data_IF_634866648424
#
_entry.id   IF_634866648424
#
_cell.length_a   1.000
_cell.length_b   1.000
_cell.length_c   1.000
_cell.angle_alpha   90.00
_cell.angle_beta   90.00
_cell.angle_gamma   90.00
#
_symmetry.space_group_name_H-M   'P 1'
#
loop_
_entity.id
_entity.type
_entity.pdbx_description
1 polymer ?
#
# COMPACT_ATOMS: atom_id res chain seq x y z
N UNK A 1 27.02 -39.82 25.71
CA UNK A 1 26.18 -39.39 24.33
C UNK A 1 26.74 -39.70 23.26
N UNK A 2 26.87 -40.70 22.69
CA UNK A 2 26.92 -41.54 21.47
C UNK A 2 26.39 -42.67 20.71
N UNK A 3 25.31 -42.85 21.98
CA UNK A 3 23.82 -43.28 21.07
C UNK A 3 22.70 -42.99 20.79
N UNK A 4 22.65 -41.56 21.01
CA UNK A 4 21.65 -40.57 20.26
C UNK A 4 21.39 -40.03 19.06
N UNK A 5 22.84 -40.67 18.22
CA UNK A 5 22.91 -39.91 17.00
C UNK A 5 22.82 -40.82 15.73
N UNK A 6 22.98 -41.85 16.24
CA UNK A 6 22.95 -43.04 15.42
C UNK A 6 21.02 -43.42 14.65
N UNK A 7 20.35 -42.72 15.71
CA UNK A 7 19.05 -43.16 15.67
C UNK A 7 18.07 -42.12 14.79
N UNK A 8 18.63 -40.70 15.01
CA UNK A 8 18.56 -39.45 14.69
C UNK A 8 19.17 -39.23 12.75
N UNK A 9 20.07 -40.32 12.63
CA UNK A 9 20.64 -40.65 11.07
C UNK A 9 19.67 -42.27 9.88
N UNK A 10 19.24 -42.50 11.00
CA UNK A 10 18.29 -43.64 10.47
C UNK A 10 16.94 -43.21 10.18
N UNK A 11 16.38 -41.96 11.08
CA UNK A 11 15.08 -41.45 10.20
C UNK A 11 15.11 -40.58 9.56
N UNK A 12 16.45 -39.77 9.49
CA UNK A 12 16.99 -39.19 8.44
C UNK A 12 16.93 -39.54 6.77
N UNK A 13 17.50 -41.24 6.75
CA UNK A 13 17.88 -41.76 5.95
C UNK A 13 16.17 -42.50 5.00
N UNK A 14 15.38 -42.50 6.46
CA UNK A 14 13.42 -42.89 5.82
C UNK A 14 13.00 -42.14 5.01
N UNK A 15 13.40 -40.51 5.65
CA UNK A 15 12.24 -39.71 4.34
C UNK A 15 12.60 -39.55 3.06
N UNK A 16 14.10 -39.89 2.76
CA UNK A 16 14.76 -39.48 1.53
C UNK A 16 14.48 -40.83 0.25
N UNK A 17 13.29 -41.47 0.47
CA UNK A 17 12.78 -42.64 -0.23
C UNK A 17 11.22 -42.79 -0.63
N UNK A 18 11.02 -41.32 -0.92
CA UNK A 18 9.64 -40.89 -1.32
C UNK A 18 10.31 -40.36 -2.61
N UNK A 19 9.88 -40.95 -3.77
CA UNK A 19 10.04 -40.57 -4.95
C UNK A 19 8.58 -39.86 -5.18
N UNK A 20 8.86 -38.36 -5.13
CA UNK A 20 7.84 -37.69 -5.75
C UNK A 20 7.86 -37.91 -7.38
N UNK A 21 6.95 -38.80 -7.40
CA UNK A 21 6.62 -38.62 -8.64
C UNK A 21 4.87 -39.53 -8.49
N UNK A 22 4.16 -38.63 -8.00
CA UNK A 22 2.57 -39.10 -8.30
C UNK A 22 2.60 -38.58 -9.71
N UNK A 23 2.92 -39.66 -11.05
CA UNK A 23 2.25 -39.90 -11.97
C UNK A 23 1.08 -41.26 -11.49
N UNK A 24 -0.42 -40.44 -11.34
CA UNK A 24 -0.85 -41.19 -11.69
C UNK A 24 -0.97 -42.20 -12.56
N UNK A 25 0.02 -43.47 -12.33
CA UNK A 25 -0.62 -44.53 -13.62
C UNK A 25 -2.27 -44.86 -13.32
N UNK A 26 -2.74 -44.33 -13.98
CA UNK A 26 -3.85 -44.73 -14.39
C UNK A 26 -4.19 -46.35 -14.61
N UNK A 27 -4.78 -47.11 -13.59
CA UNK A 27 -4.80 -48.40 -13.53
C UNK A 27 -5.79 -49.08 -14.78
N UNK A 28 -6.67 -48.28 -14.60
CA UNK A 28 -7.61 -48.25 -15.85
C UNK A 28 -8.38 -47.39 -16.54
N UNK A 29 -8.45 -47.12 -17.98
CA UNK A 29 -8.46 -45.14 -18.48
C UNK A 29 -10.22 -45.97 -18.95
N UNK A 30 -11.01 -45.04 -18.60
CA UNK A 30 -12.54 -45.01 -18.69
C UNK A 30 -12.57 -44.47 -19.93
N UNK A 31 -13.13 -44.92 -21.25
CA UNK A 31 -14.03 -44.05 -22.72
C UNK A 31 -14.90 -44.08 -22.07
N UNK A 32 -15.63 -43.16 -22.64
CA UNK A 32 -17.28 -42.66 -22.80
C UNK A 32 -17.53 -42.19 -24.38
N UNK A 33 -18.15 -43.41 -24.78
CA UNK A 33 -18.52 -43.24 -26.14
C UNK A 33 -20.41 -43.39 -26.29
N UNK A 34 -21.18 -42.86 -27.46
CA UNK A 34 -22.33 -42.57 -27.46
C UNK A 34 -22.96 -43.75 -28.41
N UNK A 35 -24.26 -44.43 -28.31
CA UNK A 35 -24.65 -45.72 -28.89
C UNK A 35 -24.96 -45.19 -30.61
N UNK A 36 -24.69 -45.52 -31.17
CA UNK A 36 -25.06 -45.28 -32.39
C UNK A 36 -24.04 -44.60 -33.49
N UNK A 37 -23.32 -44.20 -33.21
CA UNK A 37 -22.27 -43.27 -32.88
C UNK A 37 -20.82 -44.16 -33.69
N UNK A 38 -20.27 -43.51 -34.84
CA UNK A 38 -18.91 -44.24 -34.66
C UNK A 38 -18.44 -43.52 -33.55
N UNK A 39 -16.80 -44.36 -32.97
CA UNK A 39 -16.16 -44.37 -32.23
C UNK A 39 -14.44 -44.88 -32.80
N UNK A 40 -13.47 -43.86 -32.15
CA UNK A 40 -12.61 -44.86 -32.10
C UNK A 40 -12.06 -44.49 -30.95
N UNK A 41 -10.86 -45.69 -30.26
CA UNK A 41 -10.25 -45.82 -28.84
C UNK A 41 -8.77 -45.66 -29.09
N UNK A 42 -7.87 -44.60 -28.54
CA UNK A 42 -6.70 -44.96 -28.39
C UNK A 42 -6.14 -45.78 -27.20
N UNK A 43 -4.50 -46.38 -27.47
CA UNK A 43 -4.12 -46.97 -26.65
C UNK A 43 -3.69 -46.02 -25.50
N UNK A 44 -3.64 -45.66 -24.24
CA UNK A 44 -3.04 -44.80 -23.22
C UNK A 44 -1.74 -44.51 -23.17
N UNK A 45 -1.10 -45.94 -23.41
CA UNK A 45 0.22 -46.10 -23.81
C UNK A 45 1.00 -45.39 -24.71
N UNK A 46 0.17 -44.99 -26.19
CA UNK A 46 1.18 -44.63 -27.39
C UNK A 46 0.27 -42.91 -27.21
N UNK A 47 1.37 -42.09 -26.49
CA UNK A 47 1.16 -40.94 -26.14
C UNK A 47 1.48 -40.08 -27.85
N UNK A 48 0.86 -39.14 -28.71
CA UNK A 48 1.19 -38.57 -29.51
C UNK A 48 2.34 -37.30 -29.24
N UNK A 49 3.33 -36.68 -30.06
CA UNK A 49 3.68 -37.23 -30.74
C UNK A 49 5.63 -38.06 -30.50
N UNK A 50 5.29 -39.00 -30.18
CA UNK A 50 6.76 -39.65 -29.35
C UNK A 50 7.38 -41.11 -30.11
N UNK A 51 6.21 -41.88 -30.31
CA UNK A 51 7.35 -43.24 -30.54
C UNK A 51 6.98 -43.48 -32.70
N UNK A 52 8.83 -42.99 -32.57
CA UNK A 52 9.98 -43.85 -33.36
C UNK A 52 9.56 -45.32 -33.75
N UNK A 53 8.77 -45.86 -35.08
CA UNK A 53 8.41 -46.99 -35.66
C UNK A 53 9.05 -48.18 -35.24
N UNK A 54 9.48 -48.74 -34.33
CA UNK A 54 9.57 -50.21 -33.95
C UNK A 54 8.41 -50.78 -33.00
N UNK A 55 7.44 -50.72 -32.71
CA UNK A 55 6.46 -51.39 -32.07
C UNK A 55 5.57 -51.83 -32.76
N UNK A 56 4.54 -53.10 -32.40
CA UNK A 56 3.25 -53.69 -32.74
C UNK A 56 1.82 -53.27 -31.78
N UNK A 57 1.18 -52.74 -32.11
CA UNK A 57 -0.17 -52.64 -31.29
C UNK A 57 -1.17 -53.53 -31.30
N UNK A 58 -1.68 -54.11 -30.59
CA UNK A 58 -2.96 -55.41 -30.88
C UNK A 58 -3.73 -55.07 -29.68
N UNK A 59 -5.17 -55.00 -29.89
CA UNK A 59 -6.17 -55.06 -29.10
C UNK A 59 -7.17 -56.14 -29.17
N UNK A 60 -7.15 -56.14 -27.73
CA UNK A 60 -8.07 -57.61 -26.79
C UNK A 60 -9.43 -57.20 -26.75
N UNK A 61 -10.37 -58.06 -26.59
CA UNK A 61 -11.81 -57.80 -25.58
C UNK A 61 -11.01 -58.61 -24.25
N UNK A 62 -11.10 -57.63 -23.28
CA UNK A 62 -10.51 -58.36 -21.82
C UNK A 62 -10.85 -59.88 -21.71
N UNK A 63 -10.34 -60.64 -21.66
CA UNK A 63 -10.44 -62.72 -20.95
C UNK A 63 -10.21 -63.14 -22.33
N UNK A 64 -10.03 -62.74 -23.58
CA UNK A 64 -10.43 -63.09 -24.73
C UNK A 64 -9.00 -63.10 -25.28
N UNK A 65 -8.13 -64.81 -25.55
CA UNK A 65 -6.61 -64.82 -25.86
C UNK A 65 -6.87 -64.32 -27.52
N UNK A 66 -8.09 -64.12 -28.21
CA UNK A 66 -8.16 -64.03 -30.02
C UNK A 66 -7.70 -62.33 -30.02
N UNK A 67 -7.48 -61.88 -30.49
CA UNK A 67 -7.16 -60.15 -31.15
C UNK A 67 -8.38 -59.94 -31.53
N UNK A 68 -8.70 -58.64 -31.73
CA UNK A 68 -10.31 -57.92 -32.44
C UNK A 68 -9.44 -58.35 -33.80
N UNK A 69 -10.42 -58.40 -34.36
CA UNK A 69 -10.29 -58.62 -36.29
C UNK A 69 -9.87 -57.17 -36.88
N UNK A 70 -8.80 -57.43 -38.10
CA UNK A 70 -8.30 -56.24 -38.70
C UNK A 70 -9.55 -56.23 -39.82
N UNK A 71 -10.59 -56.86 -39.76
CA UNK A 71 -11.34 -57.04 -41.06
C UNK A 71 -12.22 -55.78 -40.99
N UNK A 72 -11.90 -54.49 -41.96
CA UNK A 72 -12.87 -53.52 -41.98
C UNK A 72 -14.30 -53.63 -41.96
N UNK A 73 -14.41 -54.55 -43.03
CA UNK A 73 -16.47 -55.07 -42.75
C UNK A 73 -16.70 -55.25 -41.51
N UNK A 74 -16.00 -55.95 -40.34
CA UNK A 74 -16.25 -56.00 -39.14
C UNK A 74 -16.92 -54.52 -38.89
N UNK A 75 -18.04 -54.73 -37.54
CA UNK A 75 -18.13 -53.39 -36.87
C UNK A 75 -17.39 -53.23 -35.90
N UNK A 76 -16.38 -54.03 -34.92
CA UNK A 76 -15.38 -53.79 -34.01
C UNK A 76 -14.16 -53.81 -34.82
N UNK A 77 -13.18 -53.56 -35.28
CA UNK A 77 -12.08 -53.31 -36.12
C UNK A 77 -11.41 -53.21 -35.60
N UNK A 78 -10.11 -53.17 -35.48
CA UNK A 78 -8.47 -52.82 -35.08
C UNK A 78 -8.08 -52.39 -36.45
N UNK A 79 -7.67 -50.75 -36.21
CA UNK A 79 -6.78 -50.10 -37.88
C UNK A 79 -6.24 -49.25 -37.19
N UNK A 80 -4.91 -49.09 -37.47
CA UNK A 80 -3.81 -47.95 -37.50
C UNK A 80 -3.83 -47.82 -35.88
N UNK A 81 -3.56 -48.76 -35.35
CA UNK A 81 -3.71 -49.03 -33.81
C UNK A 81 -4.41 -48.04 -33.22
N UNK A 82 -5.97 -47.88 -33.82
CA UNK A 82 -7.43 -47.68 -33.06
C UNK A 82 -7.99 -48.32 -33.29
N UNK A 83 -8.85 -48.90 -31.92
CA UNK A 83 -10.40 -49.66 -31.77
C UNK A 83 -11.13 -49.11 -32.34
N UNK A 84 -11.53 -49.26 -33.08
CA UNK A 84 -12.82 -48.83 -34.32
C UNK A 84 -14.58 -49.73 -33.75
N UNK A 85 -15.47 -48.59 -33.41
CA UNK A 85 -16.46 -49.29 -33.42
C UNK A 85 -17.25 -48.34 -34.55
N UNK A 86 -17.81 -48.83 -35.59
CA UNK A 86 -18.55 -48.47 -36.21
C UNK A 86 -20.29 -48.65 -36.89
N UNK A 87 -21.33 -48.63 -36.11
CA UNK A 87 -21.46 -47.68 -34.89
C UNK A 87 -21.07 -48.63 -33.38
N UNK A 88 -21.12 -47.64 -32.28
CA UNK A 88 -20.86 -48.41 -31.30
C UNK A 88 -22.53 -49.06 -30.79
N UNK A 89 -22.70 -49.52 -29.68
CA UNK A 89 -23.84 -50.63 -29.01
C UNK A 89 -23.99 -50.54 -28.19
N UNK A 90 -24.56 -50.80 -27.07
CA UNK A 90 -24.74 -50.45 -25.64
C UNK A 90 -23.39 -52.09 -24.88
N UNK A 91 -23.93 -53.53 -25.79
CA UNK A 91 -23.24 -54.41 -25.62
C UNK A 91 -21.64 -54.19 -25.64
N UNK A 92 -21.14 -53.25 -26.19
CA UNK A 92 -19.80 -53.27 -26.52
C UNK A 92 -19.30 -52.41 -25.40
N UNK A 93 -19.78 -52.23 -24.39
CA UNK A 93 -19.27 -51.42 -22.85
C UNK A 93 -18.57 -52.85 -22.46
N UNK A 94 -17.41 -52.46 -21.73
CA UNK A 94 -16.84 -53.63 -20.97
C UNK A 94 -14.97 -53.30 -21.00
N UNK A 95 -14.77 -53.97 -20.74
CA UNK A 95 -13.38 -53.97 -20.78
C UNK A 95 -12.29 -54.67 -21.81
N UNK A 96 -11.54 -53.75 -22.45
CA UNK A 96 -10.69 -54.12 -23.73
C UNK A 96 -9.29 -53.64 -22.96
N UNK A 97 -8.04 -54.37 -23.66
CA UNK A 97 -6.82 -54.13 -23.78
C UNK A 97 -6.17 -53.72 -24.92
N UNK A 98 -5.55 -52.81 -24.70
CA UNK A 98 -4.05 -52.83 -25.82
C UNK A 98 -2.85 -53.35 -25.16
N UNK A 99 -2.46 -53.86 -26.67
CA UNK A 99 -0.96 -54.77 -25.78
C UNK A 99 -0.09 -53.99 -26.97
N UNK A 100 0.89 -53.57 -26.35
CA UNK A 100 1.89 -52.64 -27.26
C UNK A 100 3.16 -53.53 -27.21
N UNK A 101 3.93 -53.85 -27.93
CA UNK A 101 5.25 -54.76 -28.02
C UNK A 101 6.47 -53.82 -28.46
N UNK A 102 6.83 -53.80 -27.93
CA UNK A 102 8.87 -53.46 -28.76
C UNK A 102 9.57 -54.06 -28.51
N UNK A 103 10.25 -54.64 -29.27
CA UNK A 103 11.69 -55.78 -29.07
C UNK A 103 11.85 -56.79 -27.91
N UNK A 104 11.60 -56.59 -26.85
CA UNK A 104 11.76 -57.59 -25.53
C UNK A 104 10.91 -56.95 -24.51
N UNK A 105 10.04 -55.64 -24.69
CA UNK A 105 8.76 -55.48 -23.85
C UNK A 105 7.75 -55.62 -24.35
N UNK A 106 6.60 -56.25 -23.52
CA UNK A 106 5.10 -55.59 -23.72
C UNK A 106 4.29 -55.15 -22.66
N UNK A 107 3.86 -54.04 -23.29
CA UNK A 107 3.28 -53.07 -22.22
C UNK A 107 1.66 -53.30 -22.70
N UNK A 108 0.84 -53.97 -21.70
CA UNK A 108 -0.76 -53.79 -21.56
C UNK A 108 -1.07 -52.91 -21.03
N UNK A 109 -2.37 -52.13 -21.11
CA UNK A 109 -3.17 -51.38 -20.85
C UNK A 109 -4.39 -51.99 -21.34
N UNK A 110 -5.21 -51.51 -19.72
CA UNK A 110 -6.70 -52.33 -19.94
C UNK A 110 -7.41 -50.69 -19.74
N UNK A 111 -8.54 -50.68 -20.59
CA UNK A 111 -9.52 -49.42 -20.42
C UNK A 111 -11.03 -49.76 -20.37
N UNK A 112 -11.89 -49.37 -20.17
CA UNK A 112 -13.04 -49.20 -19.64
C UNK A 112 -13.71 -48.67 -20.73
N UNK A 113 -14.69 -48.95 -21.59
CA UNK A 113 -15.53 -48.59 -22.33
C UNK A 113 -16.83 -48.43 -21.97
N UNK A 114 -17.28 -47.50 -21.63
CA UNK A 114 -18.91 -47.14 -21.18
C UNK A 114 -19.61 -46.69 -22.73
N UNK A 115 -20.58 -47.03 -22.92
CA UNK A 115 -21.26 -46.65 -24.02
C UNK A 115 -22.94 -46.50 -23.52
N UNK A 116 -22.79 -45.04 -23.25
CA UNK A 116 -24.21 -44.08 -23.17
C UNK A 116 -25.22 -43.93 -24.06
N UNK A 117 -26.56 -43.52 -23.53
CA UNK A 117 -27.54 -43.24 -24.14
C UNK A 117 -27.83 -41.94 -23.85
N UNK A 118 -28.24 -41.21 -24.87
CA UNK A 118 -28.44 -39.52 -24.66
C UNK A 118 -29.47 -39.50 -23.50
N UNK A 119 -29.70 -38.57 -22.31
CA UNK A 119 -30.28 -38.28 -20.69
C UNK A 119 -31.61 -37.95 -21.55
N UNK A 120 -32.77 -38.41 -20.84
CA UNK A 120 -34.08 -38.18 -21.58
C UNK A 120 -34.70 -36.89 -21.69
N UNK A 121 -35.29 -36.38 -22.97
CA UNK A 121 -35.13 -34.98 -23.08
C UNK A 121 -33.97 -34.09 -24.20
N UNK A 122 -32.52 -35.05 -23.75
CA UNK A 122 -31.11 -34.02 -24.60
C UNK A 122 -30.69 -34.91 -25.22
N UNK A 123 -29.94 -34.47 -26.17
CA UNK A 123 -29.28 -34.54 -26.90
C UNK A 123 -27.71 -35.20 -26.38
N UNK A 124 -27.59 -35.18 -25.93
CA UNK A 124 -26.03 -35.34 -25.33
C UNK A 124 -26.62 -36.36 -24.17
N UNK A 125 -25.63 -37.05 -23.19
CA UNK A 125 -25.17 -37.59 -22.01
C UNK A 125 -24.34 -36.82 -20.82
N UNK A 126 -24.82 -36.36 -20.22
CA UNK A 126 -24.17 -35.62 -18.78
C UNK A 126 -22.89 -35.96 -17.99
N UNK A 127 -22.79 -37.64 -18.27
CA UNK A 127 -21.49 -37.95 -18.17
C UNK A 127 -20.42 -37.97 -19.00
N UNK A 128 -20.77 -37.58 -19.98
CA UNK A 128 -20.01 -37.65 -21.60
C UNK A 128 -20.36 -36.00 -22.09
N UNK A 129 -19.19 -35.10 -21.51
CA UNK A 129 -19.17 -33.76 -21.76
C UNK A 129 -17.56 -33.29 -21.85
N UNK A 130 -17.15 -32.59 -22.60
CA UNK A 130 -16.06 -32.10 -22.94
C UNK A 130 -16.12 -30.50 -21.92
N UNK A 131 -15.63 -30.12 -20.70
CA UNK A 131 -14.91 -29.73 -20.10
C UNK A 131 -14.25 -28.13 -20.67
N UNK A 132 -14.79 -27.19 -21.18
CA UNK A 132 -13.95 -25.94 -21.58
C UNK A 132 -14.17 -24.89 -20.87
N UNK A 133 -13.22 -23.70 -20.48
CA UNK A 133 -13.30 -22.39 -19.81
C UNK A 133 -12.59 -21.28 -20.58
N UNK A 134 -13.60 -20.06 -20.38
CA UNK A 134 -13.38 -19.05 -20.94
C UNK A 134 -13.16 -18.10 -20.43
N UNK A 135 -12.49 -16.98 -19.81
CA UNK A 135 -13.21 -15.74 -19.42
C UNK A 135 -14.00 -14.91 -20.14
N UNK A 136 -14.29 -14.02 -19.31
CA UNK A 136 -15.03 -12.52 -20.36
C UNK A 136 -14.17 -11.56 -20.69
N UNK A 137 -13.62 -11.95 -22.66
CA UNK A 137 -12.90 -11.26 -23.00
C UNK A 137 -13.79 -10.45 -24.27
N UNK A 138 -12.75 -9.66 -25.00
CA UNK A 138 -13.28 -9.50 -26.42
C UNK A 138 -13.34 -10.81 -27.42
N UNK A 139 -12.68 -11.41 -27.33
CA UNK A 139 -12.67 -12.74 -27.73
C UNK A 139 -12.75 -13.87 -27.57
N UNK A 140 -13.35 -15.11 -27.57
CA UNK A 140 -13.40 -16.50 -27.15
C UNK A 140 -13.43 -17.40 -28.13
N UNK A 141 -13.15 -18.38 -28.29
CA UNK A 141 -13.17 -19.92 -29.46
C UNK A 141 -13.46 -20.91 -28.13
N UNK A 142 -14.62 -21.57 -28.90
CA UNK A 142 -15.32 -22.93 -28.73
C UNK A 142 -14.73 -23.91 -29.80
N UNK A 143 -14.04 -25.14 -29.33
CA UNK A 143 -13.47 -25.86 -29.95
C UNK A 143 -14.42 -27.78 -30.54
N UNK A 144 -14.50 -28.08 -31.37
CA UNK A 144 -15.29 -29.54 -31.46
C UNK A 144 -13.95 -30.60 -31.03
N UNK A 145 -13.96 -30.94 -29.65
CA UNK A 145 -12.84 -32.00 -29.69
C UNK A 145 -13.32 -33.57 -30.73
N UNK A 146 -12.07 -34.10 -30.57
CA UNK A 146 -12.06 -35.62 -30.76
C UNK A 146 -13.06 -35.53 -32.69
N UNK A 147 -12.57 -34.74 -33.48
CA UNK A 147 -13.15 -34.83 -34.71
C UNK A 147 -11.94 -35.87 -35.96
N UNK A 148 -10.88 -35.34 -35.53
CA UNK A 148 -9.68 -35.26 -36.31
C UNK A 148 -9.11 -36.46 -36.86
N UNK A 149 -10.14 -37.77 -36.22
CA UNK A 149 -9.81 -39.38 -36.42
C UNK A 149 -10.92 -39.28 -37.30
N UNK A 150 -11.58 -38.43 -37.78
CA UNK A 150 -13.03 -38.77 -38.80
C UNK A 150 -12.58 -38.23 -40.13
N UNK A 151 -11.49 -37.22 -40.40
CA UNK A 151 -11.22 -36.65 -41.85
C UNK A 151 -10.49 -37.69 -42.54
N UNK A 152 -10.87 -37.48 -43.91
CA UNK A 152 -9.88 -38.06 -44.24
C UNK A 152 -9.68 -37.32 -46.14
N UNK A 153 -9.04 -37.89 -46.90
CA UNK A 153 -8.70 -37.26 -47.66
C UNK A 153 -9.63 -36.35 -48.73
N UNK A 154 -11.06 -37.35 -48.84
CA UNK A 154 -12.39 -36.68 -49.67
C UNK A 154 -13.30 -35.48 -48.96
N UNK A 155 -13.05 -35.65 -47.85
CA UNK A 155 -13.48 -34.83 -46.46
C UNK A 155 -12.90 -33.77 -45.25
N UNK A 156 -11.56 -33.35 -45.69
CA UNK A 156 -10.84 -32.77 -44.85
C UNK A 156 -11.26 -31.67 -43.96
N UNK A 157 -12.12 -31.14 -44.82
CA UNK A 157 -12.77 -30.26 -43.57
C UNK A 157 -14.70 -30.33 -43.83
N UNK A 158 -15.03 -31.33 -42.89
CA UNK A 158 -16.29 -31.86 -42.76
C UNK A 158 -17.39 -30.25 -42.03
N UNK A 159 -18.35 -30.37 -42.57
CA UNK A 159 -19.40 -29.19 -42.06
C UNK A 159 -19.86 -29.77 -40.97
N UNK A 160 -19.89 -28.90 -39.91
CA UNK A 160 -19.98 -28.94 -38.27
C UNK A 160 -20.91 -28.14 -38.31
N UNK A 161 -22.26 -28.88 -37.80
CA UNK A 161 -23.35 -28.43 -37.11
C UNK A 161 -23.15 -27.89 -35.87
N UNK A 162 -23.28 -26.72 -35.30
CA UNK A 162 -23.70 -26.40 -34.05
C UNK A 162 -24.73 -26.36 -33.24
N UNK A 163 -25.05 -26.67 -32.09
CA UNK A 163 -26.31 -26.56 -31.30
C UNK A 163 -25.77 -26.19 -29.93
N UNK A 164 -26.88 -24.94 -29.42
CA UNK A 164 -26.86 -24.66 -27.95
C UNK A 164 -28.09 -25.21 -26.87
N UNK A 165 -27.38 -25.96 -26.16
CA UNK A 165 -28.90 -26.50 -25.21
C UNK A 165 -29.83 -27.81 -25.72
N UNK A 166 -29.10 -27.77 -26.90
CA UNK A 166 -29.65 -29.41 -27.73
C UNK A 166 -30.77 -28.35 -28.91
N UNK A 167 -30.97 -27.15 -29.02
CA UNK A 167 -31.70 -25.94 -29.94
C UNK A 167 -30.68 -25.91 -31.45
N UNK A 168 -31.18 -25.67 -32.28
CA UNK A 168 -29.85 -25.24 -33.80
C UNK A 168 -30.40 -23.61 -33.59
N UNK A 169 -29.67 -22.79 -34.38
CA UNK A 169 -29.96 -21.50 -34.63
C UNK A 169 -29.01 -20.41 -33.56
N UNK A 170 -28.11 -21.35 -33.07
CA UNK A 170 -26.66 -20.76 -32.36
C UNK A 170 -26.08 -19.68 -32.83
N UNK A 171 -25.61 -20.39 -34.13
CA UNK A 171 -25.11 -19.62 -34.97
C UNK A 171 -25.55 -18.23 -35.30
N UNK A 172 -26.93 -18.12 -35.50
CA UNK A 172 -27.59 -16.93 -35.96
C UNK A 172 -27.08 -15.39 -35.38
N UNK A 173 -26.53 -15.60 -33.84
CA UNK A 173 -25.79 -14.18 -33.17
C UNK A 173 -24.90 -13.89 -34.37
N UNK A 174 -24.83 -12.37 -34.29
CA UNK A 174 -23.82 -11.67 -35.10
C UNK A 174 -22.44 -11.84 -34.70
N UNK A 175 -22.36 -12.33 -33.23
CA UNK A 175 -21.03 -12.24 -32.25
C UNK A 175 -20.55 -13.65 -32.57
N UNK A 176 -21.34 -14.54 -33.31
CA UNK A 176 -20.19 -15.97 -33.52
C UNK A 176 -19.97 -15.80 -35.10
N UNK A 177 -18.72 -16.41 -35.21
CA UNK A 177 -18.71 -16.83 -36.11
C UNK A 177 -17.65 -17.97 -36.04
N UNK A 178 -17.56 -18.97 -37.60
CA UNK A 178 -17.65 -20.28 -37.81
C UNK A 178 -15.52 -19.29 -38.15
N UNK A 179 -14.95 -20.82 -37.41
CA UNK A 179 -13.59 -20.64 -37.70
C UNK A 179 -13.32 -21.19 -38.70
N UNK A 180 -13.11 -20.64 -40.18
CA UNK A 180 -12.61 -21.37 -41.12
C UNK A 180 -11.63 -22.12 -41.01
N UNK A 181 -11.47 -23.21 -41.39
CA UNK A 181 -10.54 -24.72 -41.12
C UNK A 181 -10.37 -25.07 -40.35
N UNK A 182 -11.26 -24.76 -39.28
CA UNK A 182 -11.12 -25.07 -37.84
C UNK A 182 -12.25 -25.99 -37.90
N UNK A 183 -12.33 -26.89 -36.60
CA UNK A 183 -13.47 -27.51 -36.10
C UNK A 183 -14.28 -26.52 -34.47
N UNK A 184 -14.20 -25.17 -35.22
CA UNK A 184 -14.28 -24.34 -33.74
C UNK A 184 -15.39 -23.02 -34.34
N UNK A 185 -15.92 -22.25 -33.05
CA UNK A 185 -17.07 -21.01 -32.87
C UNK A 185 -15.80 -20.00 -32.57
N UNK A 186 -16.19 -18.83 -33.13
CA UNK A 186 -15.31 -18.13 -32.25
C UNK A 186 -16.70 -17.05 -31.36
N UNK A 187 -16.27 -16.68 -30.51
CA UNK A 187 -17.46 -16.01 -30.27
C UNK A 187 -16.88 -14.38 -29.61
N UNK A 188 -17.21 -13.05 -30.21
CA UNK A 188 -17.06 -12.11 -29.98
C UNK A 188 -17.78 -11.33 -28.45
N UNK A 189 -16.84 -10.70 -28.22
CA UNK A 189 -17.67 -10.22 -26.65
C UNK A 189 -18.01 -11.18 -25.94
N UNK A 190 -17.47 -12.43 -25.28
CA UNK A 190 -17.77 -13.08 -24.91
C UNK A 190 -18.02 -12.61 -22.94
N UNK A 191 -19.38 -13.66 -22.26
CA UNK A 191 -20.12 -12.83 -21.38
C UNK A 191 -20.37 -14.36 -20.84
N UNK A 192 -20.36 -14.09 -19.46
CA UNK A 192 -21.39 -15.10 -18.66
C UNK A 192 -22.82 -16.33 -18.93
N UNK A 193 -23.24 -14.89 -19.54
CA UNK A 193 -24.41 -16.08 -20.63
C UNK A 193 -24.09 -16.75 -21.53
N UNK A 194 -22.37 -16.60 -22.36
CA UNK A 194 -22.61 -17.54 -22.92
C UNK A 194 -22.24 -18.80 -22.28
N UNK A 195 -22.10 -19.17 -21.16
CA UNK A 195 -22.16 -20.08 -20.59
C UNK A 195 -23.42 -21.19 -20.40
N UNK A 196 -22.63 -22.44 -21.09
CA UNK A 196 -24.09 -23.81 -21.45
C UNK A 196 -23.16 -24.75 -21.96
N UNK A 197 -23.66 -26.16 -22.62
CA UNK A 197 -23.92 -26.73 -23.49
C UNK A 197 -24.01 -26.41 -24.86
N UNK A 198 -23.01 -27.09 -25.40
CA UNK A 198 -22.64 -26.80 -26.80
C UNK A 198 -21.81 -28.07 -26.81
N UNK A 199 -23.52 -28.72 -28.56
CA UNK A 199 -23.11 -30.09 -29.05
C UNK A 199 -23.01 -29.43 -30.50
N UNK A 200 -21.08 -30.27 -30.90
CA UNK A 200 -21.55 -30.21 -32.41
C UNK A 200 -22.06 -31.18 -32.73
N UNK A 201 -21.66 -31.49 -34.37
CA UNK A 201 -22.22 -32.39 -35.25
C UNK A 201 -21.86 -32.75 -36.44
N UNK A 202 -21.05 -33.73 -37.02
CA UNK A 202 -20.64 -33.59 -38.09
C UNK A 202 -21.61 -34.96 -38.95
N UNK A 203 -21.07 -35.07 -40.18
CA UNK A 203 -21.31 -36.32 -40.90
C UNK A 203 -19.92 -37.49 -41.00
N UNK A 204 -19.80 -38.66 -41.07
CA UNK A 204 -19.09 -39.30 -41.30
C UNK A 204 -19.65 -40.30 -42.04
N UNK A 205 -19.10 -40.33 -43.53
CA UNK A 205 -18.97 -41.60 -44.62
C UNK A 205 -17.84 -42.64 -44.30
N UNK A 206 -18.66 -43.79 -44.24
CA UNK A 206 -17.85 -45.17 -44.02
C UNK A 206 -18.25 -45.90 -45.08
N UNK A 207 -17.72 -46.36 -45.58
CA UNK A 207 -18.09 -47.52 -46.68
C UNK A 207 -19.12 -47.49 -47.37
N UNK A 208 -19.52 -45.95 -47.85
CA UNK A 208 -21.07 -45.57 -48.09
C UNK A 208 -22.19 -45.67 -47.39
N UNK A 209 -21.86 -45.45 -46.30
CA UNK A 209 -22.90 -45.40 -44.97
C UNK A 209 -22.83 -43.90 -44.25
N UNK A 210 -23.54 -43.41 -44.39
CA UNK A 210 -23.38 -42.17 -43.35
C UNK A 210 -23.54 -42.34 -42.20
N UNK A 211 -23.16 -41.18 -40.86
CA UNK A 211 -23.24 -41.95 -39.79
C UNK A 211 -22.55 -40.45 -39.11
N UNK A 212 -23.72 -39.89 -38.06
CA UNK A 212 -23.54 -38.67 -37.17
C UNK A 212 -22.87 -39.19 -35.74
N UNK A 213 -21.80 -37.73 -35.81
CA UNK A 213 -20.40 -38.01 -34.71
C UNK A 213 -21.34 -36.74 -34.03
N UNK A 214 -21.44 -36.30 -32.72
CA UNK A 214 -21.60 -35.27 -31.71
C UNK A 214 -20.54 -35.33 -30.27
N UNK A 215 -20.40 -34.26 -30.43
CA UNK A 215 -19.86 -33.96 -28.93
C UNK A 215 -20.56 -32.65 -28.22
N UNK A 216 -20.75 -32.84 -26.92
CA UNK A 216 -20.90 -32.31 -26.26
C UNK A 216 -19.77 -31.28 -25.19
N UNK A 217 -20.05 -29.80 -25.29
CA UNK A 217 -18.52 -29.26 -24.57
C UNK A 217 -19.26 -28.52 -23.67
N UNK A 218 -19.38 -28.88 -22.35
CA UNK A 218 -19.44 -28.07 -21.13
C UNK A 218 -18.64 -26.70 -21.09
N UNK A 219 -19.20 -25.72 -21.37
CA UNK A 219 -18.61 -24.41 -21.24
C UNK A 219 -18.74 -23.43 -20.16
N UNK A 220 -17.62 -23.44 -19.38
CA UNK A 220 -17.59 -22.45 -18.19
C UNK A 220 -17.31 -21.28 -18.25
N UNK A 221 -17.81 -19.79 -18.14
CA UNK A 221 -17.41 -18.88 -18.54
C UNK A 221 -16.91 -18.01 -17.15
N UNK A 222 -15.45 -17.69 -17.11
CA UNK A 222 -15.62 -16.82 -15.77
C UNK A 222 -15.75 -15.12 -15.81
N UNK A 223 -15.70 -14.53 -14.91
CA UNK A 223 -15.67 -12.64 -15.20
C UNK A 223 -14.36 -12.92 -15.08
N UNK A 224 -13.65 -12.15 -16.10
CA UNK A 224 -12.10 -11.38 -16.21
C UNK A 224 -12.28 -10.64 -14.52
N UNK A 225 -11.33 -11.25 -13.63
CA UNK A 225 -10.78 -10.14 -13.11
C UNK A 225 -10.95 -8.48 -12.84
N UNK A 226 -11.38 -7.59 -12.60
CA UNK A 226 -11.12 -6.38 -12.81
C UNK A 226 -9.47 -6.16 -12.38
N UNK A 227 -8.90 -5.90 -13.92
CA UNK A 227 -7.56 -5.55 -14.09
C UNK A 227 -7.48 -4.04 -13.29
N UNK A 228 -7.64 -3.64 -12.30
CA UNK A 228 -7.18 -2.52 -11.21
C UNK A 228 -6.26 -2.06 -11.56
N UNK A 229 -5.21 -1.28 -12.09
CA UNK A 229 -4.06 -0.99 -11.45
C UNK A 229 -3.93 -1.15 -10.32
N UNK A 230 -2.54 -1.83 -9.38
CA UNK A 230 -2.36 -2.13 -7.76
C UNK A 230 -1.86 -0.50 -7.67
N UNK A 231 -2.83 -0.19 -6.83
CA UNK A 231 -2.26 1.25 -5.71
C UNK A 231 -2.03 1.19 -4.78
N UNK A 232 -0.93 1.90 -3.98
CA UNK A 232 -1.09 2.50 -2.57
C UNK A 232 -2.04 3.05 -1.72
N UNK A 233 -3.07 2.00 -1.19
CA UNK A 233 -4.04 2.76 0.00
C UNK A 233 -2.98 3.56 0.78
N UNK A 234 -2.30 2.77 1.56
CA UNK A 234 -1.17 4.20 2.16
C UNK A 234 0.66 3.05 2.27
N UNK A 235 1.32 3.57 2.62
CA UNK A 235 1.39 5.03 2.24
C UNK A 235 1.59 5.91 1.06
N UNK A 236 0.49 7.31 1.38
CA UNK A 236 1.01 8.14 0.30
C UNK A 236 2.47 9.17 0.60
N UNK A 237 3.09 8.95 0.84
CA UNK A 237 4.53 9.63 0.95
C UNK A 237 4.18 10.27 2.54
N UNK A 238 4.05 9.93 3.07
CA UNK A 238 3.70 10.29 4.54
C UNK A 238 4.76 10.53 5.16
N UNK A 239 4.46 11.57 6.79
CA UNK A 239 5.19 11.68 7.77
C UNK A 239 4.17 11.50 8.92
N UNK A 240 5.44 11.11 10.11
CA UNK A 240 4.79 9.76 11.26
C UNK A 240 5.56 10.72 12.49
N UNK A 241 4.71 11.31 13.29
CA UNK A 241 5.47 12.36 14.59
C UNK A 241 6.12 10.31 15.53
N UNK A 242 7.26 10.66 16.13
CA UNK A 242 7.73 9.09 17.10
C UNK A 242 9.11 9.62 18.00
N UNK A 243 8.83 9.74 19.10
CA UNK A 243 9.36 10.06 20.09
C UNK A 243 11.02 8.89 19.74
N UNK A 244 11.91 9.53 20.47
CA UNK A 244 13.24 8.79 21.06
C UNK A 244 12.65 7.86 22.05
N UNK A 245 13.42 6.39 21.35
CA UNK A 245 12.88 5.15 22.30
C UNK A 245 11.32 4.91 22.20
N UNK A 246 10.53 5.25 21.50
CA UNK A 246 9.45 4.33 21.23
C UNK A 246 9.04 3.61 20.56
N UNK A 247 7.95 2.49 20.87
CA UNK A 247 8.17 1.90 19.58
C UNK A 247 6.88 2.14 18.42
N UNK A 248 7.20 1.87 17.17
CA UNK A 248 7.07 2.22 15.91
C UNK A 248 6.61 1.64 14.50
N UNK A 249 5.43 0.93 14.34
CA UNK A 249 4.87 0.21 13.47
C UNK A 249 3.86 0.98 12.45
N UNK A 250 5.01 0.55 10.77
CA UNK A 250 4.28 1.65 9.90
C UNK A 250 4.10 0.18 8.80
N UNK A 251 2.58 0.26 8.31
CA UNK A 251 1.86 -0.40 7.30
C UNK A 251 2.13 0.18 6.68
N UNK A 252 2.27 -1.03 4.90
CA UNK A 252 2.24 -0.48 3.97
C UNK A 252 1.35 -1.36 3.02
N UNK A 253 0.20 -0.57 2.70
CA UNK A 253 -0.85 -1.35 2.23
C UNK A 253 -1.70 -0.93 0.91
N UNK A 254 -1.17 -2.26 -0.12
CA UNK A 254 -1.47 -2.17 -1.90
C UNK A 254 -2.99 -2.90 -1.92
N UNK A 255 -3.83 -2.06 -2.76
CA UNK A 255 -5.20 -2.25 -3.20
C UNK A 255 -4.41 -3.40 -4.28
N UNK A 256 -5.01 -4.55 -4.35
CA UNK A 256 -4.43 -5.37 -5.42
C UNK A 256 -5.92 -6.44 -5.86
N UNK A 257 -5.81 -6.47 -6.98
CA UNK A 257 -6.65 -7.63 -8.05
C UNK A 257 -6.04 -8.80 -7.47
N UNK A 258 -5.04 -8.94 -7.78
CA UNK A 258 -4.63 -10.07 -7.53
C UNK A 258 -3.58 -10.85 -6.48
N UNK A 259 -3.57 -11.81 -6.39
CA UNK A 259 -3.09 -12.58 -5.54
C UNK A 259 -1.60 -13.18 -5.93
N UNK A 260 -0.68 -12.79 -4.96
CA UNK A 260 0.20 -12.81 -4.94
C UNK A 260 1.10 -11.49 -5.01
N UNK A 261 0.73 -10.51 -5.42
CA UNK A 261 1.42 -8.97 -5.54
C UNK A 261 2.00 -8.78 -3.83
N UNK A 262 3.37 -8.64 -3.79
CA UNK A 262 3.76 -8.67 -2.12
C UNK A 262 4.90 -7.06 -1.70
N UNK A 263 4.20 -6.13 -1.41
CA UNK A 263 5.12 -5.03 -0.99
C UNK A 263 5.82 -5.20 0.03
N UNK A 264 6.83 -4.58 0.05
CA UNK A 264 8.29 -4.60 0.59
C UNK A 264 8.94 -3.15 1.27
N UNK A 265 9.70 -3.61 1.90
CA UNK A 265 10.53 -2.56 2.73
C UNK A 265 11.87 -2.30 2.48
N UNK A 266 12.23 -1.05 2.00
CA UNK A 266 13.73 -0.70 1.73
C UNK A 266 13.93 0.27 2.40
N UNK A 267 15.56 0.58 3.16
CA UNK A 267 15.80 1.40 3.73
C UNK A 267 17.18 1.96 3.19
N UNK A 268 17.43 3.03 2.65
CA UNK A 268 18.52 3.57 2.20
C UNK A 268 19.44 2.36 0.96
N UNK A 269 18.38 2.22 -0.02
CA UNK A 269 18.74 1.28 -1.08
C UNK A 269 18.68 -0.16 -0.90
N UNK A 270 18.62 -0.51 0.82
CA UNK A 270 19.17 -1.91 0.99
C UNK A 270 17.88 -2.21 1.72
N UNK A 271 17.71 -3.71 1.62
CA UNK A 271 16.25 -4.24 2.27
C UNK A 271 16.82 -4.28 3.69
N UNK A 272 15.57 -4.36 4.52
CA UNK A 272 14.97 -3.91 5.64
C UNK A 272 16.49 -4.84 6.62
N UNK A 273 16.40 -6.47 6.29
CA UNK A 273 16.96 -7.08 7.00
C UNK A 273 18.44 -7.37 7.21
N UNK A 274 19.10 -6.84 6.36
CA UNK A 274 20.46 -6.65 5.85
C UNK A 274 20.70 -5.35 6.24
N UNK A 275 19.87 -4.02 6.46
CA UNK A 275 20.06 -2.63 6.96
C UNK A 275 20.29 -2.70 8.85
N UNK A 276 19.31 -3.43 9.47
CA UNK A 276 19.18 -3.73 11.13
C UNK A 276 18.49 -5.06 11.44
N UNK A 277 18.80 -5.62 12.05
CA UNK A 277 18.44 -7.01 12.34
C UNK A 277 16.92 -7.05 13.35
N UNK A 278 17.24 -5.69 13.93
CA UNK A 278 16.05 -5.56 15.01
C UNK A 278 14.70 -4.65 14.24
N UNK A 279 15.00 -4.51 12.54
CA UNK A 279 13.65 -4.27 12.15
C UNK A 279 13.05 -5.96 11.84
N UNK A 280 11.68 -6.17 11.70
CA UNK A 280 11.24 -7.05 11.54
C UNK A 280 10.24 -6.95 10.25
N UNK A 281 9.78 -7.51 9.21
CA UNK A 281 8.88 -7.41 7.94
C UNK A 281 8.00 -8.52 8.60
N UNK A 282 6.37 -8.34 8.20
CA UNK A 282 5.24 -8.77 8.34
C UNK A 282 4.27 -8.85 7.36
N UNK A 283 4.47 -9.81 6.48
CA UNK A 283 3.83 -10.10 5.29
C UNK A 283 1.88 -10.14 5.67
N UNK A 284 0.93 -9.68 5.20
CA UNK A 284 -0.30 -10.39 5.44
C UNK A 284 -1.17 -9.93 3.84
N UNK A 285 -2.04 -10.72 3.85
CA UNK A 285 -3.19 -10.46 2.37
C UNK A 285 -4.31 -10.54 2.88
N UNK A 286 -5.40 -10.17 3.05
CA UNK A 286 -6.60 -9.95 3.08
C UNK A 286 -7.55 -9.84 2.10
N UNK A 287 -8.61 -10.52 2.09
CA UNK A 287 -9.47 -10.66 1.05
C UNK A 287 -10.88 -9.69 1.52
N UNK A 288 -10.77 -8.65 0.86
CA UNK A 288 -12.42 -7.45 0.97
C UNK A 288 -13.56 -8.33 1.17
N UNK A 289 -14.74 -7.84 1.49
CA UNK A 289 -15.86 -8.54 1.61
C UNK A 289 -16.47 -8.04 0.06
N UNK A 290 -15.72 -7.21 -0.94
CA UNK A 290 -16.12 -6.72 -2.80
C UNK A 290 -15.06 -7.67 -3.56
N UNK A 291 -14.35 -8.54 -3.25
CA UNK A 291 -13.74 -9.62 -3.80
C UNK A 291 -12.45 -8.92 -4.18
N UNK A 292 -12.23 -7.94 -3.93
CA UNK A 292 -10.54 -7.10 -3.88
C UNK A 292 -9.51 -7.75 -3.17
N UNK A 293 -8.56 -7.94 -3.19
CA UNK A 293 -7.24 -8.33 -2.27
C UNK A 293 -6.50 -7.17 -1.96
N UNK A 294 -5.89 -7.21 -1.02
CA UNK A 294 -5.40 -6.11 -0.34
C UNK A 294 -4.33 -6.90 0.25
N UNK A 295 -2.90 -6.56 -0.33
CA UNK A 295 -1.81 -7.39 0.37
C UNK A 295 -1.19 -6.60 1.08
N UNK A 296 -0.79 -6.46 2.08
CA UNK A 296 -0.01 -5.35 3.38
C UNK A 296 1.36 -6.24 3.34
N UNK A 297 2.13 -5.34 4.00
CA UNK A 297 3.55 -5.64 4.86
C UNK A 297 3.79 -4.39 6.20
N UNK A 298 3.62 -5.17 7.12
CA UNK A 298 3.90 -4.00 8.41
C UNK A 298 6.00 -4.22 8.74
N UNK A 299 6.14 -3.12 8.84
CA UNK A 299 7.65 -2.64 9.49
C UNK A 299 7.48 -2.34 10.52
N UNK A 300 8.44 -2.80 11.25
CA UNK A 300 8.11 -2.75 12.82
C UNK A 300 9.94 -1.91 13.50
N UNK A 301 10.03 -0.72 14.33
CA UNK A 301 11.21 -0.21 14.96
C UNK A 301 10.65 -0.47 16.53
N UNK A 302 11.57 -1.68 16.62
CA UNK A 302 11.29 -2.08 18.36
C UNK A 302 11.85 -0.39 18.99
N UNK A 303 12.92 0.74 19.27
CA UNK A 303 13.06 1.54 19.67
C UNK A 303 13.89 2.78 18.97
N UNK A 304 13.23 3.79 18.79
CA UNK A 304 13.49 4.70 17.98
C UNK A 304 14.57 5.45 18.22
N UNK A 305 16.04 5.50 17.19
CA UNK A 305 17.20 5.77 17.88
C UNK A 305 17.53 7.17 16.57
N UNK A 306 18.09 8.43 17.16
CA UNK A 306 18.50 9.18 16.54
C UNK A 306 18.50 9.23 15.33
N UNK A 307 19.58 7.98 14.84
CA UNK A 307 19.39 7.82 12.96
C UNK A 307 18.00 7.63 12.61
N UNK A 308 17.25 7.48 12.82
CA UNK A 308 16.41 6.79 12.48
C UNK A 308 15.21 8.06 11.93
N UNK A 309 15.26 8.91 12.05
CA UNK A 309 14.89 10.36 11.48
C UNK A 309 15.63 10.63 10.67
N UNK A 310 16.71 10.75 10.09
CA UNK A 310 17.54 10.46 9.11
C UNK A 310 17.19 9.82 7.89
N UNK A 311 16.39 8.90 7.70
CA UNK A 311 16.00 8.27 6.96
C UNK A 311 14.58 8.01 6.05
N UNK A 312 14.19 8.32 4.79
CA UNK A 312 13.26 7.85 4.76
C UNK A 312 13.24 5.73 4.42
N UNK A 313 11.83 5.53 5.35
CA UNK A 313 11.95 4.16 4.65
C UNK A 313 10.36 3.86 3.80
N UNK A 314 11.34 3.66 2.49
CA UNK A 314 10.50 3.02 1.23
C UNK A 314 9.94 1.50 1.13
N UNK A 315 7.96 2.16 1.15
CA UNK A 315 7.79 0.52 0.32
C UNK A 315 7.90 0.48 -0.73
N UNK A 316 7.84 -0.57 -1.79
CA UNK A 316 7.91 -0.85 -3.10
C UNK A 316 7.31 -2.14 -3.14
N UNK A 317 6.59 -1.87 -4.78
CA UNK A 317 5.81 -3.39 -5.27
C UNK A 317 6.25 -3.21 -6.43
N UNK A 318 6.24 -4.40 -6.97
CA UNK A 318 6.52 -4.35 -8.72
C UNK A 318 4.87 -4.74 -9.10
N UNK A 319 4.97 -4.41 -10.48
CA UNK A 319 3.42 -4.73 -11.46
C UNK A 319 4.22 -4.98 -12.90
N UNK A 320 4.28 -6.06 -13.47
CA UNK A 320 4.53 -5.78 -14.72
C UNK A 320 6.46 -6.09 -14.63
N UNK A 321 6.49 -4.59 -15.49
CA UNK A 321 7.71 -4.14 -15.68
C UNK A 321 7.98 -3.08 -14.77
N UNK A 322 6.90 -2.55 -14.11
CA UNK A 322 7.14 -1.18 -13.60
C UNK A 322 7.17 -1.42 -12.08
N UNK A 323 8.25 -0.56 -11.39
CA UNK A 323 8.25 -0.54 -9.94
C UNK A 323 7.34 0.95 -9.48
N UNK A 324 6.71 0.61 -8.40
CA UNK A 324 6.18 1.67 -7.32
C UNK A 324 6.19 1.75 -6.18
N UNK A 325 7.08 3.04 -5.85
CA UNK A 325 7.63 3.75 -4.17
C UNK A 325 6.77 4.40 -3.66
N UNK A 326 6.42 4.13 -2.43
CA UNK A 326 6.14 5.52 -1.62
C UNK A 326 7.00 5.66 -0.34
N UNK A 327 6.87 6.35 0.43
CA UNK A 327 7.91 6.53 1.37
C UNK A 327 7.41 6.53 2.80
N UNK A 328 7.43 6.59 4.07
CA UNK A 328 7.53 7.55 5.41
C UNK A 328 8.43 8.29 5.93
N UNK A 329 8.18 9.08 6.89
CA UNK A 329 9.50 9.65 7.21
C UNK A 329 8.99 9.83 8.95
N UNK A 330 10.47 9.60 9.60
CA UNK A 330 9.84 9.72 10.69
C UNK A 330 10.43 11.11 11.25
N UNK A 331 9.85 11.97 12.11
CA UNK A 331 9.77 13.47 12.92
C UNK A 331 9.84 13.46 14.27
N UNK A 332 10.47 14.20 14.21
CA UNK A 332 10.61 13.90 16.47
C UNK A 332 9.27 15.13 16.06
N UNK A 333 8.05 14.55 18.07
CA UNK A 333 7.19 15.51 17.96
C UNK A 333 7.54 17.20 18.63
N UNK A 334 6.00 17.92 17.90
CA UNK A 334 6.50 19.05 17.91
C UNK A 334 6.78 19.57 19.31
N UNK A 335 8.03 20.48 20.00
CA UNK A 335 8.05 20.81 20.77
C UNK A 335 6.53 21.97 21.37
N UNK A 336 7.05 21.80 22.67
CA UNK A 336 5.21 22.66 23.27
C UNK A 336 6.09 23.92 23.78
N UNK A 337 6.11 24.96 22.67
CA UNK A 337 6.87 26.18 23.01
C UNK A 337 5.86 27.19 23.67
N UNK A 338 4.49 26.55 23.85
CA UNK A 338 3.49 27.13 24.53
C UNK A 338 4.03 27.41 25.82
N UNK A 339 4.38 26.33 26.47
CA UNK A 339 4.71 26.08 27.93
C UNK A 339 5.79 26.97 28.70
N UNK A 340 6.54 27.63 27.60
CA UNK A 340 7.55 28.03 27.97
C UNK A 340 7.67 29.35 27.49
N UNK A 341 6.81 30.14 26.94
CA UNK A 341 6.22 31.21 26.48
C UNK A 341 5.30 31.44 27.22
N UNK A 342 4.55 30.96 27.92
CA UNK A 342 3.42 31.21 29.78
C UNK A 342 4.64 31.50 31.11
N UNK A 343 5.77 30.65 30.69
CA UNK A 343 6.26 30.46 31.84
C UNK A 343 7.49 31.89 31.83
N UNK A 344 7.93 32.16 31.11
CA UNK A 344 8.69 33.39 30.19
C UNK A 344 8.05 34.71 30.72
N UNK A 345 6.72 34.69 30.25
CA UNK A 345 5.92 35.61 29.82
C UNK A 345 5.39 36.22 31.91
N UNK A 346 4.85 34.95 32.66
CA UNK A 346 4.70 34.86 34.35
C UNK A 346 6.09 35.63 35.06
N UNK A 347 7.32 34.90 34.73
CA UNK A 347 8.30 35.58 35.62
C UNK A 347 8.81 36.75 34.93
N UNK A 348 8.33 37.58 33.81
CA UNK A 348 8.76 38.75 33.60
C UNK A 348 7.75 39.40 34.21
N UNK A 349 6.49 39.25 34.72
CA UNK A 349 5.37 39.91 35.02
C UNK A 349 5.78 40.04 36.89
N UNK A 350 6.40 38.82 37.39
CA UNK A 350 6.92 38.61 38.26
C UNK A 350 8.22 39.89 39.16
N UNK A 351 9.10 39.87 38.34
CA UNK A 351 10.21 40.21 38.63
C UNK A 351 9.84 41.94 37.95
N UNK A 352 9.21 42.67 37.46
CA UNK A 352 8.88 43.83 37.12
C UNK A 352 7.67 44.35 38.63
N UNK A 353 6.84 43.03 39.26
CA UNK A 353 6.29 43.66 40.28
C UNK A 353 7.15 43.60 41.77
N UNK A 354 8.53 42.72 41.61
CA UNK A 354 9.49 42.46 42.56
C UNK A 354 10.28 44.25 42.57
N UNK A 355 10.67 44.12 41.30
CA UNK A 355 11.18 45.98 40.96
C UNK A 355 10.78 46.79 41.51
N UNK A 356 9.38 46.82 41.09
CA UNK A 356 8.27 48.11 41.59
C UNK A 356 8.14 48.17 43.50
N UNK A 357 7.92 46.99 43.78
CA UNK A 357 7.92 46.92 45.17
C UNK A 357 8.69 47.09 46.28
N UNK A 358 10.60 46.74 45.24
CA UNK A 358 11.65 47.32 45.74
C UNK A 358 11.79 49.10 45.68
N UNK A 359 11.33 49.47 44.41
CA UNK A 359 11.48 50.87 44.93
C UNK A 359 10.71 51.64 45.76
N UNK A 360 8.97 50.91 45.56
CA UNK A 360 8.91 51.44 47.05
C UNK A 360 9.00 51.55 48.31
N UNK A 361 9.37 50.16 48.81
CA UNK A 361 9.89 50.64 50.10
C UNK A 361 11.43 51.34 49.95
N UNK A 362 12.42 50.88 49.09
CA UNK A 362 13.35 51.79 49.21
C UNK A 362 13.10 53.30 48.68
N UNK A 363 12.18 53.40 48.39
CA UNK A 363 12.15 55.27 47.75
C UNK A 363 12.84 56.09 48.12
N UNK A 364 12.75 56.58 49.42
CA UNK A 364 13.42 57.28 50.97
C UNK A 364 14.78 56.88 50.67
N UNK A 365 15.06 55.40 50.85
CA UNK A 365 16.65 55.43 50.58
C UNK A 365 17.68 55.43 49.48
N UNK A 366 16.68 55.08 48.29
CA UNK A 366 17.17 55.06 46.83
C UNK A 366 17.26 56.71 46.74
N UNK A 367 16.72 57.77 46.90
CA UNK A 367 16.73 59.47 47.20
C UNK A 367 17.28 59.56 47.83
N UNK A 368 17.59 59.41 48.67
CA UNK A 368 18.89 60.07 49.91
C UNK A 368 19.72 59.47 49.48
N UNK A 369 20.58 58.27 49.09
CA UNK A 369 21.65 57.49 48.26
C UNK A 369 21.51 58.33 46.99
N UNK A 370 20.72 58.60 46.24
CA UNK A 370 21.44 59.15 45.03
C UNK A 370 21.25 61.11 45.42
N UNK A 371 21.05 61.58 46.28
CA UNK A 371 20.89 62.47 46.61
C UNK A 371 22.57 63.10 47.40
N UNK A 372 23.30 61.75 48.00
CA UNK A 372 24.25 62.03 48.69
C UNK A 372 25.37 61.47 47.61
N UNK A 373 25.05 60.70 46.50
CA UNK A 373 26.02 59.87 45.69
C UNK A 373 26.23 60.68 44.52
N UNK A 374 25.22 61.70 44.49
CA UNK A 374 24.79 62.45 42.90
C UNK A 374 25.38 64.25 43.30
N UNK A 375 25.77 64.49 44.59
CA UNK A 375 26.01 65.72 45.07
C UNK A 375 27.99 66.18 44.31
N UNK A 376 28.57 65.28 44.24
CA UNK A 376 29.74 65.77 43.49
C UNK A 376 29.62 65.57 42.07
N UNK A 377 28.70 65.39 41.22
CA UNK A 377 28.22 65.63 39.89
C UNK A 377 27.14 66.30 39.50
N UNK A 378 26.57 66.81 40.27
CA UNK A 378 26.06 67.95 39.69
C UNK A 378 26.85 69.58 40.33
N UNK A 379 27.30 69.70 40.07
CA UNK A 379 28.08 70.84 40.12
C UNK A 379 27.58 72.01 39.05
N UNK A 380 27.18 72.69 39.37
CA UNK A 380 26.62 74.07 39.66
C UNK A 380 26.63 74.86 39.98
N UNK A 381 27.44 76.01 40.59
CA UNK A 381 27.24 76.64 41.05
C UNK A 381 26.49 77.95 40.57
N UNK A 382 25.88 77.86 41.00
CA UNK A 382 24.71 78.90 40.85
C UNK A 382 25.16 79.95 41.84
N UNK A 383 25.53 81.17 40.81
CA UNK A 383 26.29 82.49 41.17
C UNK A 383 24.33 82.73 41.55
N UNK A 384 24.26 82.81 42.52
CA UNK A 384 22.43 83.60 43.16
C UNK A 384 23.07 85.16 42.30
N UNK A 385 22.23 85.14 41.60
CA UNK A 385 21.77 86.48 41.12
C UNK A 385 21.15 87.53 42.13
N UNK A 386 21.93 87.72 43.23
CA UNK A 386 21.79 88.43 44.36
C UNK A 386 22.97 89.85 44.38
N UNK A 387 22.05 90.80 43.58
CA UNK A 387 23.13 92.12 43.75
C UNK A 387 23.48 92.58 45.23
N UNK A 388 22.71 92.72 46.52
CA UNK A 388 22.70 92.66 47.80
C UNK A 388 23.07 91.00 48.67
N UNK A 389 24.16 90.97 49.51
CA UNK A 389 24.28 89.49 50.61
C UNK A 389 23.28 90.06 52.04
N UNK A 390 22.98 91.87 52.09
CA UNK A 390 21.92 91.76 53.21
C UNK A 390 21.28 92.86 52.90
N UNK A 391 20.32 93.06 53.52
CA UNK A 391 19.15 94.17 53.52
C UNK A 391 19.18 94.68 54.44
N UNK A 392 19.24 96.36 55.00
CA UNK A 392 19.33 96.76 56.48
C UNK A 392 18.03 97.59 56.53
N UNK A 393 17.45 97.22 57.31
CA UNK A 393 16.05 98.23 57.68
C UNK A 393 16.19 99.11 59.12
N UNK A 394 16.24 100.67 59.12
CA UNK A 394 16.81 100.86 60.28
C UNK A 394 15.42 102.01 60.69
N UNK A 395 15.01 102.23 61.93
CA UNK A 395 14.10 103.23 62.04
C UNK A 395 14.17 104.49 61.76
N UNK A 396 14.06 105.63 60.96
CA UNK A 396 14.15 107.08 60.66
C UNK A 396 13.19 108.13 61.51
N UNK A 397 14.02 107.82 62.62
CA UNK A 397 13.34 108.90 63.55
C UNK A 397 13.01 110.28 63.43
N UNK A 398 12.32 111.18 62.84
CA UNK A 398 12.20 112.14 62.37
C UNK A 398 12.44 113.92 63.44
N UNK A 399 11.46 113.01 65.16
CA UNK A 399 12.19 114.22 65.63
C UNK A 399 13.10 113.57 66.71
N UNK A 400 13.46 114.70 67.57
CA UNK A 400 14.45 114.18 68.69
C UNK A 400 15.95 114.34 68.51
N UNK A 401 16.53 114.54 68.80
CA UNK A 401 18.13 114.71 68.70
C UNK A 401 18.76 113.86 70.21
N UNK A 402 19.10 112.49 69.88
CA UNK A 402 20.37 111.80 70.95
C UNK A 402 20.61 110.19 69.60
N UNK A 403 22.19 110.75 69.27
CA UNK A 403 22.37 109.70 68.64
C UNK A 403 21.80 108.77 67.22
N UNK A 404 22.00 109.22 66.66
CA UNK A 404 21.44 108.83 65.07
C UNK A 404 21.86 107.35 64.58
N UNK A 405 20.83 106.67 65.06
CA UNK A 405 20.70 105.33 63.94
C UNK A 405 21.21 105.51 62.73
N UNK A 406 21.33 106.25 62.61
CA UNK A 406 21.32 107.23 60.30
C UNK A 406 22.92 107.21 60.30
N UNK A 407 23.69 107.55 61.77
CA UNK A 407 25.22 107.23 60.88
C UNK A 407 25.80 105.88 61.34
N UNK A 408 25.41 105.07 61.92
CA UNK A 408 25.59 103.45 62.52
C UNK A 408 25.04 103.35 60.80
N UNK A 409 24.18 102.72 60.76
CA UNK A 409 23.35 102.43 59.40
C UNK A 409 24.08 102.83 57.94
N UNK A 410 24.21 104.60 57.63
CA UNK A 410 24.17 105.12 56.78
C UNK A 410 26.04 104.90 56.34
N UNK A 411 27.07 104.99 57.82
CA UNK A 411 28.20 105.26 57.49
C UNK A 411 29.33 104.01 58.19
N UNK A 412 29.20 103.83 59.66
CA UNK A 412 29.98 102.59 60.03
C UNK A 412 29.29 101.28 59.30
N UNK A 413 28.18 100.91 59.49
CA UNK A 413 27.85 100.09 58.77
C UNK A 413 28.55 99.53 57.42
N UNK A 414 28.76 100.40 56.13
CA UNK A 414 29.18 100.02 54.85
C UNK A 414 30.41 100.00 54.99
N UNK A 415 30.94 101.00 56.11
CA UNK A 415 32.34 100.99 56.68
C UNK A 415 32.93 99.74 56.71
N UNK A 416 32.42 98.73 57.56
CA UNK A 416 33.25 97.33 58.02
C UNK A 416 32.68 96.60 56.95
N UNK A 417 30.96 96.17 56.54
CA UNK A 417 31.00 95.42 56.04
C UNK A 417 31.13 95.75 54.28
N UNK A 418 31.03 96.61 54.06
CA UNK A 418 30.89 96.57 52.13
C UNK A 418 32.62 96.61 52.70
N UNK A 419 33.69 97.87 53.05
CA UNK A 419 34.79 98.20 52.70
C UNK A 419 36.10 96.78 53.30
N UNK A 420 35.58 96.63 54.43
CA UNK A 420 37.08 95.58 54.97
C UNK A 420 35.91 94.12 54.91
N UNK A 421 34.61 93.73 54.91
CA UNK A 421 34.60 91.87 54.84
C UNK A 421 34.11 92.09 53.03
N UNK A 422 33.37 93.08 52.41
CA UNK A 422 33.73 92.46 50.96
C UNK A 422 31.90 92.33 50.65
N UNK A 423 31.51 92.70 51.32
CA UNK A 423 29.86 92.62 51.36
C UNK A 423 29.47 93.59 50.65
N UNK A 424 28.13 93.14 49.40
CA UNK A 424 26.71 94.61 49.02
C UNK A 424 25.78 94.41 49.98
N UNK A 425 25.92 95.45 50.52
CA UNK A 425 24.43 95.88 51.40
C UNK A 425 23.48 96.84 50.52
N UNK A 426 21.88 96.31 50.84
CA UNK A 426 20.94 97.25 50.11
C UNK A 426 20.82 97.82 51.31
N UNK A 427 20.43 99.18 51.55
CA UNK A 427 20.20 99.97 52.62
C UNK A 427 18.65 101.25 51.80
N UNK A 428 18.27 101.21 52.94
CA UNK A 428 16.59 101.55 52.84
C UNK A 428 17.08 103.32 53.42
N UNK A 429 16.78 104.17 52.13
CA UNK A 429 16.89 105.38 52.24
C UNK A 429 18.56 106.00 51.38
N UNK A 430 19.25 105.24 50.74
CA UNK A 430 20.63 105.05 50.80
C UNK A 430 20.27 104.80 48.91
N UNK A 431 20.24 103.44 49.01
CA UNK A 431 19.71 102.48 48.19
C UNK A 431 18.43 102.27 46.71
N UNK A 432 17.43 103.60 47.56
CA UNK A 432 16.17 103.46 47.20
C UNK A 432 16.04 104.29 45.96
N UNK A 433 15.03 104.18 45.30
CA UNK A 433 15.03 105.01 43.92
C UNK A 433 14.38 105.70 44.23
N UNK A 434 13.79 107.11 44.22
CA UNK A 434 12.94 108.19 44.59
C UNK A 434 11.93 108.26 43.74
N UNK A 435 10.63 107.38 44.31
CA UNK A 435 9.48 107.16 43.67
C UNK A 435 8.85 105.93 44.19
N UNK A 436 9.27 105.00 44.71
CA UNK A 436 8.80 103.69 45.05
C UNK A 436 8.36 103.93 46.24
N UNK A 437 7.51 104.46 47.17
CA UNK A 437 6.61 104.38 48.57
C UNK A 437 5.41 103.84 48.41
N UNK A 438 5.24 102.70 48.29
CA UNK A 438 3.95 102.07 49.18
C UNK A 438 4.59 100.46 49.50
N UNK A 439 4.65 100.22 50.92
CA UNK A 439 4.51 99.00 51.67
C UNK A 439 3.49 99.01 51.85
N UNK A 440 2.29 98.59 51.20
CA UNK A 440 0.99 98.34 51.89
C UNK A 440 1.11 96.92 52.97
N UNK A 441 1.65 96.58 53.95
CA UNK A 441 1.67 95.83 55.16
C UNK A 441 0.16 95.34 54.92
N UNK A 442 0.25 93.79 54.57
CA UNK A 442 -1.27 93.19 54.63
C UNK A 442 -0.91 91.70 54.32
N UNK A 443 -0.60 90.58 55.01
CA UNK A 443 -0.68 88.90 54.94
C UNK A 443 0.59 88.50 54.88
N UNK A 444 0.67 88.29 56.38
CA UNK A 444 1.07 87.53 57.11
C UNK A 444 -0.36 86.20 57.64
N UNK A 445 -0.37 85.21 56.56
CA UNK A 445 -1.02 84.33 56.81
C UNK A 445 -0.63 83.21 56.17
#
# INVERSE_FOLDING_TARGET
>A
QQKMTSTLLLISCLVLLIPLFSAEECLICDYFVLVGEPTAVSCPIVTFPGLHSNYSLTWYKNGSATPVTTERRARIHQREGLLWFIPATLDDSGLYECDVRSRNHSNKKTINLTVFKNDKSLCFNGKMKFEQKLMSTKTGKIICPDLELFKDEDNNQPEVHWYKECKPGFLEDKRLLLAEGENAVLINNVTVQDRGNYTCRMVYTYMGRQYNISRTISLEVKERPLQVRPEFIYPKNNTIQAELGSHVVMECNVSSGINGLIPFWQVNDKDVDSFDSTYREQFYEEVTSHGLAVSGTKFNISQVKQKDYAHKFFCHFIYGSQEFTAYIKLEPPAQNIQGYLIGGGVSLIFLVFFTLSIYKIFKVDIVLWYRDSCHPFLGKKVSDEKIYDAYVLYPKNRESCLYSSDIFALKILPEVLERQCGYNLFIFGRDDLPGEGKLSEDKLH
#
